data_IF_955661096261
#
_entry.id   IF_955661096261
#
_cell.length_a   1.000
_cell.length_b   1.000
_cell.length_c   1.000
_cell.angle_alpha   90.00
_cell.angle_beta   90.00
_cell.angle_gamma   90.00
#
_symmetry.space_group_name_H-M   'P 1'
#
loop_
_entity.id
_entity.type
_entity.pdbx_description
1 polymer ?
#
# COMPACT_ATOMS: atom_id res chain seq x y z
N UNK A 1 -9.99 3.91 10.76
CA UNK A 1 -11.05 5.07 9.54
C UNK A 1 -11.25 4.42 8.41
N UNK A 2 -12.47 4.39 7.73
CA UNK A 2 -12.67 3.42 6.90
C UNK A 2 -12.68 4.65 5.38
N UNK A 3 -11.26 4.28 4.81
CA UNK A 3 -11.89 5.29 3.47
C UNK A 3 -12.80 5.04 2.07
N UNK A 4 -13.17 5.81 1.63
CA UNK A 4 -14.24 5.47 0.33
C UNK A 4 -13.99 6.44 -0.92
N UNK A 5 -14.48 5.59 -2.08
CA UNK A 5 -14.37 6.43 -3.40
C UNK A 5 -15.42 7.49 -3.07
N UNK A 6 -15.52 8.74 -3.38
CA UNK A 6 -16.37 9.39 -3.14
C UNK A 6 -16.79 10.83 -1.70
N UNK A 7 -15.46 10.03 -0.75
CA UNK A 7 -15.44 10.87 0.38
C UNK A 7 -15.04 12.20 -0.16
N UNK A 8 -15.48 13.05 0.78
CA UNK A 8 -14.98 14.38 1.05
C UNK A 8 -12.84 13.80 1.36
N UNK A 9 -11.89 14.71 0.99
CA UNK A 9 -10.62 14.70 1.39
C UNK A 9 -10.50 15.56 3.47
N UNK A 10 -9.95 14.07 4.12
CA UNK A 10 -10.04 14.60 5.37
C UNK A 10 -8.61 15.94 5.64
N UNK A 11 -8.09 16.61 4.51
CA UNK A 11 -7.49 17.35 4.65
C UNK A 11 -8.01 18.98 4.08
N UNK A 12 -8.60 18.97 3.00
CA UNK A 12 -8.77 19.90 2.55
C UNK A 12 -10.26 19.85 2.57
N UNK A 13 -11.04 18.80 2.53
CA UNK A 13 -12.51 18.92 2.89
C UNK A 13 -13.41 19.16 1.55
N UNK A 14 -12.85 19.74 0.63
CA UNK A 14 -13.17 20.50 -0.58
C UNK A 14 -13.37 19.72 -1.68
N UNK A 15 -12.45 18.38 -1.87
CA UNK A 15 -12.57 17.52 -3.47
C UNK A 15 -12.40 16.36 -2.34
N UNK A 16 -13.24 15.36 -3.21
CA UNK A 16 -13.23 14.04 -3.18
C UNK A 16 -12.80 12.98 -3.84
N UNK A 17 -12.90 12.36 -3.23
CA UNK A 17 -11.60 10.83 -3.07
C UNK A 17 -11.26 10.29 -4.39
N UNK A 18 -10.55 9.92 -4.76
CA UNK A 18 -10.76 9.00 -6.24
C UNK A 18 -10.17 7.80 -6.28
N UNK A 19 -10.29 6.83 -6.39
CA UNK A 19 -10.09 5.58 -6.26
C UNK A 19 -8.82 4.93 -7.26
N UNK A 20 -7.96 4.82 -6.81
CA UNK A 20 -6.80 4.39 -8.13
C UNK A 20 -6.16 3.11 -7.46
N UNK A 21 -6.24 1.95 -8.30
CA UNK A 21 -5.14 0.98 -8.65
C UNK A 21 -3.33 1.27 -8.32
N UNK A 22 -2.84 1.77 -7.40
CA UNK A 22 -1.42 1.80 -7.70
C UNK A 22 -0.06 0.60 -6.88
N UNK A 23 0.90 0.46 -7.33
CA UNK A 23 2.03 -0.40 -6.94
C UNK A 23 2.35 0.67 -5.41
N UNK A 24 2.14 -0.09 -4.90
CA UNK A 24 3.24 0.90 -3.75
C UNK A 24 4.30 0.10 -3.25
N UNK A 25 5.27 0.86 -2.91
CA UNK A 25 6.79 0.44 -2.27
C UNK A 25 6.99 0.81 -1.15
N UNK A 26 7.05 -0.47 -0.33
CA UNK A 26 7.41 -0.27 1.20
C UNK A 26 8.76 -1.01 1.34
N UNK A 27 10.09 -0.33 2.43
CA UNK A 27 11.33 -0.29 2.57
C UNK A 27 11.10 -0.91 4.43
N UNK A 28 11.24 -2.37 4.71
CA UNK A 28 11.20 -3.24 5.79
C UNK A 28 12.31 -4.08 5.38
N UNK A 29 13.08 -3.80 6.80
CA UNK A 29 14.07 -4.50 6.86
C UNK A 29 15.38 -4.92 5.99
N UNK A 30 15.62 -3.43 5.08
CA UNK A 30 16.52 -3.37 4.20
C UNK A 30 15.80 -4.11 2.65
N UNK A 31 14.63 -4.75 2.88
CA UNK A 31 14.01 -5.10 1.49
C UNK A 31 13.01 -4.35 1.09
N UNK A 32 13.27 -4.11 -0.50
CA UNK A 32 11.78 -3.96 -1.07
C UNK A 32 10.62 -4.59 -1.24
N UNK A 33 9.21 -4.42 -1.16
CA UNK A 33 8.72 -5.03 -1.17
C UNK A 33 7.39 -4.30 -1.88
N UNK A 34 7.02 -4.38 -3.12
CA UNK A 34 5.75 -3.80 -3.47
C UNK A 34 4.67 -4.53 -3.79
N UNK A 35 3.66 -3.61 -3.34
CA UNK A 35 1.79 -3.94 -3.22
C UNK A 35 1.19 -3.31 -3.80
N UNK A 36 0.32 -4.17 -4.95
CA UNK A 36 -0.69 -2.91 -5.75
C UNK A 36 -1.90 -3.49 -5.02
N UNK A 37 -2.46 -1.94 -4.52
CA UNK A 37 -3.49 -1.68 -3.30
C UNK A 37 -3.90 -0.09 -3.98
N UNK A 38 -5.82 -0.55 -3.78
CA UNK A 38 -6.28 0.73 -4.42
C UNK A 38 -5.64 1.60 -2.86
N UNK A 39 -5.17 3.02 -3.74
CA UNK A 39 -5.29 4.26 -3.51
C UNK A 39 -6.24 5.56 -3.55
N UNK A 40 -6.51 6.00 -2.16
CA UNK A 40 -7.69 7.18 -2.32
C UNK A 40 -6.48 8.41 -2.54
N UNK A 41 -6.47 8.88 -3.82
CA UNK A 41 -5.89 10.20 -3.97
C UNK A 41 -7.58 11.80 -4.16
N UNK A 42 -6.85 12.52 -3.75
CA UNK A 42 -7.52 13.71 -3.65
C UNK A 42 -7.41 14.68 -4.73
N UNK A 43 -7.87 14.93 -5.56
CA UNK A 43 -7.14 15.69 -6.99
C UNK A 43 -7.15 17.41 -6.33
N UNK A 44 -7.98 17.98 -5.08
CA UNK A 44 -7.91 19.23 -5.00
C UNK A 44 -6.25 19.29 -3.88
N UNK A 45 -5.90 18.48 -3.49
CA UNK A 45 -5.04 18.76 -2.25
C UNK A 45 -3.66 17.68 -2.74
N UNK A 46 -3.67 16.93 -3.76
CA UNK A 46 -3.19 15.78 -4.29
C UNK A 46 -2.54 15.18 -3.28
N UNK A 47 -3.27 14.75 -2.14
CA UNK A 47 -2.87 13.53 -1.23
C UNK A 47 -3.42 12.27 -1.60
N UNK A 48 -2.62 11.24 -1.03
CA UNK A 48 -3.06 10.02 -1.37
C UNK A 48 -3.31 9.45 -0.06
N UNK A 49 -4.42 8.52 0.19
CA UNK A 49 -5.15 8.31 1.52
C UNK A 49 -4.94 6.48 1.60
N UNK A 50 -4.47 5.35 1.81
CA UNK A 50 -4.60 4.26 2.09
C UNK A 50 -5.91 3.75 3.10
N UNK A 51 -6.19 2.77 2.55
CA UNK A 51 -7.04 2.46 3.75
C UNK A 51 -6.59 1.40 4.76
N UNK A 52 -7.22 1.49 6.20
CA UNK A 52 -6.42 0.76 7.21
C UNK A 52 -6.62 -0.63 7.41
N UNK A 53 -7.32 -1.49 6.19
CA UNK A 53 -7.31 -2.54 6.30
C UNK A 53 -6.22 -2.83 5.38
N UNK A 54 -6.28 -2.47 4.30
CA UNK A 54 -4.93 -2.88 3.16
C UNK A 54 -3.73 -2.31 3.95
N UNK A 55 -3.70 -1.10 4.42
CA UNK A 55 -1.92 -0.72 5.62
C UNK A 55 -2.35 -2.22 6.65
N UNK A 56 -2.97 -2.70 6.92
CA UNK A 56 -2.86 -3.84 7.96
C UNK A 56 -2.11 -4.79 7.62
N UNK A 57 -3.05 -5.08 6.20
CA UNK A 57 -2.44 -6.32 5.30
C UNK A 57 -1.23 -6.07 4.63
N UNK A 58 -0.79 -4.71 4.61
CA UNK A 58 0.48 -4.43 4.18
C UNK A 58 1.68 -4.70 5.07
N UNK A 59 1.53 -4.48 6.45
CA UNK A 59 1.90 -4.43 7.80
C UNK A 59 2.24 -6.00 8.09
N UNK A 60 1.43 -6.58 7.76
CA UNK A 60 1.11 -7.97 8.30
C UNK A 60 2.10 -8.55 7.43
N UNK A 61 2.09 -8.50 6.34
CA UNK A 61 2.86 -8.78 5.03
C UNK A 61 4.66 -8.70 5.13
N UNK A 62 4.95 -7.37 5.54
CA UNK A 62 5.99 -6.67 5.77
C UNK A 62 6.50 -7.50 7.01
N UNK A 63 5.52 -7.41 8.25
CA UNK A 63 6.10 -8.09 9.76
C UNK A 63 6.08 -9.73 9.49
N UNK A 64 5.38 -10.24 8.58
CA UNK A 64 5.48 -11.88 8.40
C UNK A 64 6.84 -12.44 7.99
N UNK A 65 7.57 -12.54 9.49
CA UNK A 65 8.74 -13.65 9.50
C UNK A 65 8.88 -14.69 8.67
N UNK A 66 7.79 -15.17 8.57
CA UNK A 66 7.90 -16.61 7.88
C UNK A 66 7.36 -16.41 6.34
N UNK A 67 7.91 -15.30 5.86
CA UNK A 67 7.63 -15.67 4.31
C UNK A 67 9.16 -15.03 3.77
N UNK A 68 9.17 -16.40 3.50
CA UNK A 68 10.28 -16.68 2.94
C UNK A 68 11.17 -15.70 1.72
N UNK A 69 11.88 -15.22 2.09
CA UNK A 69 13.00 -14.33 1.20
C UNK A 69 12.48 -15.18 -0.44
N UNK A 70 11.84 -14.09 -1.20
CA UNK A 70 11.77 -14.95 -2.51
C UNK A 70 13.46 -14.83 -3.20
N UNK A 71 14.07 -14.93 -2.83
CA UNK A 71 15.97 -15.12 -2.97
C UNK A 71 16.13 -17.04 -2.55
N UNK A 72 14.90 -17.55 -2.46
CA UNK A 72 15.17 -19.04 -2.26
C UNK A 72 14.57 -19.77 -3.99
N UNK A 73 14.42 -18.93 -5.17
CA UNK A 73 14.85 -19.60 -5.99
C UNK A 73 15.55 -19.91 -7.07
N UNK A 74 16.99 -19.73 -6.39
CA UNK A 74 18.42 -20.10 -7.14
C UNK A 74 18.43 -22.06 -6.64
N UNK A 75 18.48 -22.81 -7.42
CA UNK A 75 18.73 -24.16 -7.20
C UNK A 75 20.41 -23.62 -7.40
N UNK A 76 21.30 -24.54 -5.98
CA UNK A 76 22.72 -24.75 -6.68
C UNK A 76 22.73 -26.07 -7.35
N UNK A 77 22.97 -25.85 -8.50
CA UNK A 77 23.66 -26.57 -9.32
C UNK A 77 25.03 -27.14 -9.28
N UNK A 78 24.46 -28.32 -8.55
CA UNK A 78 25.84 -29.24 -8.58
C UNK A 78 25.98 -30.08 -9.51
#
# INVERSE_FOLDING_TARGET
>A
MKIKEGMNGPVCESGHLTREIKPLEFKYKGHIRMFEKPVFTCPECEEAFLDAGDQKEIDRKLTDSHARPLAACWPPMQ
#
